data_IF_832603362550
#
_entry.id   IF_832603362550
#
_cell.length_a   1.000
_cell.length_b   1.000
_cell.length_c   1.000
_cell.angle_alpha   90.00
_cell.angle_beta   90.00
_cell.angle_gamma   90.00
#
_symmetry.space_group_name_H-M   'P 1'
#
loop_
_entity.id
_entity.type
_entity.pdbx_description
1 polymer ?
#
# COMPACT_ATOMS: atom_id res chain seq x y z
N UNK A 1 3.78 -32.77 1.52
CA UNK A 1 4.13 -31.34 0.36
C UNK A 1 2.24 -30.66 0.48
N UNK A 2 2.64 -29.17 0.41
CA UNK A 2 1.42 -28.41 0.04
C UNK A 2 1.89 -27.49 -0.66
N UNK A 3 0.73 -26.91 -1.90
CA UNK A 3 1.01 -25.65 -2.14
C UNK A 3 0.14 -24.60 -1.64
N UNK A 4 0.43 -23.22 -2.41
CA UNK A 4 -0.92 -22.45 -1.69
C UNK A 4 -0.58 -20.92 -2.49
N UNK A 5 -1.55 -20.45 -2.85
CA UNK A 5 -1.88 -19.13 -3.71
C UNK A 5 -2.53 -17.86 -2.58
N UNK A 6 -1.55 -17.04 -2.48
CA UNK A 6 -2.52 -15.39 -1.96
C UNK A 6 -2.57 -14.48 -2.66
N UNK A 7 -3.90 -13.98 -3.06
CA UNK A 7 -3.83 -13.24 -3.74
C UNK A 7 -4.48 -11.74 -2.98
N UNK A 8 -3.47 -11.08 -2.69
CA UNK A 8 -3.94 -9.53 -1.87
C UNK A 8 -4.52 -8.10 -2.96
N UNK A 9 -5.13 -7.64 -2.42
CA UNK A 9 -5.67 -6.21 -2.46
C UNK A 9 -6.33 -7.05 -4.18
N UNK A 10 -7.53 -7.80 -4.30
CA UNK A 10 -7.89 -8.39 -4.97
C UNK A 10 -8.52 -7.56 -6.67
N UNK A 11 -9.31 -6.56 -5.72
CA UNK A 11 -9.69 -5.58 -6.74
C UNK A 11 -8.74 -4.94 -7.61
N UNK A 12 -7.45 -4.92 -7.33
CA UNK A 12 -6.82 -3.77 -7.27
C UNK A 12 -7.12 -2.20 -6.95
N UNK A 13 -7.81 -1.91 -5.86
CA UNK A 13 -7.99 -0.60 -5.31
C UNK A 13 -6.78 -0.24 -4.68
N UNK A 14 -7.20 1.29 -4.88
CA UNK A 14 -5.76 2.15 -4.49
C UNK A 14 -6.34 2.06 -3.04
N UNK A 15 -5.86 1.82 -1.91
CA UNK A 15 -6.14 1.92 -0.21
C UNK A 15 -5.00 2.80 0.15
N UNK A 16 -5.69 3.96 0.94
CA UNK A 16 -4.82 4.73 1.64
C UNK A 16 -4.43 4.00 2.93
N UNK A 17 -3.20 3.99 3.45
CA UNK A 17 -2.84 3.63 4.68
C UNK A 17 -2.41 4.45 5.43
N UNK A 18 -2.02 5.92 4.92
CA UNK A 18 -1.45 7.23 5.73
C UNK A 18 -2.25 7.97 5.58
N UNK A 19 -2.32 9.31 6.12
CA UNK A 19 -3.13 10.65 5.68
C UNK A 19 -2.26 11.80 6.40
N UNK A 20 -2.29 12.71 6.18
CA UNK A 20 -2.16 13.73 6.38
C UNK A 20 -2.81 14.41 7.59
N UNK A 21 -2.85 14.87 9.10
CA UNK A 21 -3.57 14.84 9.97
C UNK A 21 -4.45 16.28 10.04
N UNK A 22 -3.85 16.93 9.50
CA UNK A 22 -4.53 17.95 8.90
C UNK A 22 -5.39 18.29 7.71
N UNK A 23 -5.52 17.95 6.78
CA UNK A 23 -6.17 17.63 5.84
C UNK A 23 -7.19 16.22 5.90
N UNK A 24 -6.53 15.21 6.22
CA UNK A 24 -7.27 13.98 6.32
C UNK A 24 -7.09 13.33 4.74
N UNK A 25 -6.07 14.23 3.92
CA UNK A 25 -5.62 13.89 2.50
C UNK A 25 -4.29 12.56 2.57
N UNK A 26 -4.13 11.67 1.63
CA UNK A 26 -3.00 11.43 1.55
C UNK A 26 -2.05 11.84 0.63
N UNK A 27 -2.42 13.13 -0.25
CA UNK A 27 -1.00 13.59 -1.30
C UNK A 27 -1.24 14.96 -0.55
N UNK A 28 -2.10 15.99 0.10
CA UNK A 28 -2.10 17.01 0.62
C UNK A 28 -1.92 17.81 1.82
N UNK A 29 -1.15 18.72 2.22
CA UNK A 29 -1.25 19.29 3.42
C UNK A 29 -1.07 20.22 3.19
N UNK A 30 -1.74 21.48 4.13
CA UNK A 30 -1.43 22.56 4.62
C UNK A 30 -0.68 23.33 5.92
N UNK A 31 0.56 22.06 6.17
CA UNK A 31 1.42 22.14 6.54
C UNK A 31 2.39 22.80 5.46
N UNK A 32 3.04 23.85 5.48
CA UNK A 32 4.35 24.32 4.35
C UNK A 32 5.61 23.74 5.03
N UNK A 33 6.65 23.08 3.56
CA UNK A 33 7.82 23.45 3.91
C UNK A 33 8.05 22.04 3.58
N UNK A 34 6.84 20.91 2.70
CA UNK A 34 7.45 20.20 2.08
C UNK A 34 7.08 20.24 0.50
N UNK A 35 7.90 19.46 -0.06
CA UNK A 35 7.96 19.65 -1.66
C UNK A 35 6.68 18.40 -2.08
N UNK A 36 6.26 18.68 -3.41
CA UNK A 36 5.10 18.18 -4.16
C UNK A 36 5.31 16.79 -3.79
N UNK A 37 6.89 16.51 -4.05
CA UNK A 37 7.31 14.57 -4.18
C UNK A 37 7.62 13.80 -2.35
N UNK A 38 7.20 15.04 -2.10
CA UNK A 38 7.18 14.63 -0.41
C UNK A 38 5.97 14.40 -0.20
N UNK A 39 5.14 15.21 -0.42
CA UNK A 39 3.39 14.95 -0.34
C UNK A 39 2.55 13.96 -1.28
N UNK A 40 3.22 13.65 -2.39
CA UNK A 40 2.51 12.55 -3.11
C UNK A 40 3.17 11.40 -3.13
N UNK A 41 3.76 11.03 -1.71
CA UNK A 41 4.75 9.69 -1.56
C UNK A 41 3.65 8.58 -1.86
N UNK A 42 4.17 7.65 -2.63
CA UNK A 42 3.56 6.27 -3.16
C UNK A 42 3.46 5.48 -1.92
N UNK A 43 4.17 5.32 -1.06
CA UNK A 43 3.90 4.52 -0.07
C UNK A 43 3.04 5.31 1.13
N UNK A 44 2.38 6.46 0.91
CA UNK A 44 1.21 6.42 1.45
C UNK A 44 -0.02 6.09 1.05
N UNK A 45 -0.19 4.79 0.12
CA UNK A 45 -0.61 3.96 -0.20
C UNK A 45 -0.90 2.01 -0.51
N UNK A 46 -1.25 1.45 0.23
CA UNK A 46 -1.48 0.35 0.46
C UNK A 46 -0.50 -0.23 -1.25
N UNK A 47 0.44 -1.66 -1.31
CA UNK A 47 0.48 -2.22 -2.12
C UNK A 47 -0.91 -2.12 -3.16
N UNK A 48 -0.43 -2.28 -4.26
CA UNK A 48 -1.40 -2.98 -5.24
C UNK A 48 -1.78 -4.39 -5.54
N UNK A 49 -2.50 -4.90 -6.38
CA UNK A 49 -2.68 -6.39 -6.55
C UNK A 49 -1.15 -7.18 -6.12
N UNK A 50 -1.07 -8.56 -5.25
CA UNK A 50 -0.03 -9.10 -4.96
C UNK A 50 -0.34 -10.12 -5.17
N UNK A 51 0.28 -11.31 -6.32
CA UNK A 51 -0.23 -12.56 -5.92
C UNK A 51 1.32 -13.62 -5.74
N UNK A 52 1.09 -13.99 -4.11
CA UNK A 52 2.39 -15.28 -3.63
C UNK A 52 1.87 -16.32 -4.28
N UNK A 53 3.26 -16.90 -4.51
CA UNK A 53 3.02 -18.55 -4.68
C UNK A 53 3.78 -18.90 -3.72
N UNK A 54 3.64 -20.13 -3.16
CA UNK A 54 4.31 -21.13 -1.77
C UNK A 54 4.34 -22.85 -2.10
N UNK A 55 5.38 -23.00 -1.22
CA UNK A 55 5.64 -24.52 -1.27
C UNK A 55 5.76 -24.48 0.16
N UNK A 56 5.03 -25.75 0.95
CA UNK A 56 5.07 -26.10 1.82
C UNK A 56 5.51 -27.27 1.81
N UNK A 57 7.04 -27.83 2.19
CA UNK A 57 7.42 -29.25 2.61
C UNK A 57 7.64 -29.70 4.20
N UNK A 58 6.89 -30.56 4.61
CA UNK A 58 6.77 -31.08 6.02
C UNK A 58 8.11 -32.05 6.17
N UNK A 59 8.85 -32.17 6.97
CA UNK A 59 10.23 -33.16 6.94
C UNK A 59 9.64 -34.03 8.12
#
# INVERSE_FOLDING_TARGET
MRIFAQIMNLTDHRNVVWVWRDTGDPDYTTVGGYSNEYMQDPSNYGPPRVILLGLGVRL
#
